data_IF_301873833431
#
_entry.id   IF_301873833431
#
_cell.length_a   1.000
_cell.length_b   1.000
_cell.length_c   1.000
_cell.angle_alpha   90.00
_cell.angle_beta   90.00
_cell.angle_gamma   90.00
#
_symmetry.space_group_name_H-M   'P 1'
#
loop_
_entity.id
_entity.type
_entity.pdbx_description
1 polymer ?
#
# COMPACT_ATOMS: atom_id res chain seq x y z
N UNK A 1 39.10 -12.38 -97.41
CA UNK A 1 39.81 -11.87 -96.28
C UNK A 1 38.85 -12.97 -95.15
N UNK A 2 40.31 -13.07 -94.19
CA UNK A 2 39.95 -14.99 -93.80
C UNK A 2 39.61 -14.04 -92.27
N UNK A 3 38.33 -14.74 -91.49
CA UNK A 3 38.39 -15.72 -90.73
C UNK A 3 38.34 -14.40 -89.34
N UNK A 4 37.63 -14.22 -88.30
CA UNK A 4 37.45 -15.21 -86.76
C UNK A 4 36.64 -15.87 -86.51
N UNK A 5 36.47 -16.69 -85.05
CA UNK A 5 36.09 -17.63 -85.22
C UNK A 5 35.18 -17.58 -83.71
N UNK A 6 34.10 -18.37 -83.91
CA UNK A 6 33.17 -19.14 -82.42
C UNK A 6 33.89 -19.16 -80.87
N UNK A 7 32.60 -18.56 -80.63
CA UNK A 7 33.18 -19.34 -78.79
C UNK A 7 31.56 -19.76 -78.64
N UNK A 8 30.96 -21.32 -78.74
CA UNK A 8 29.56 -21.57 -77.73
C UNK A 8 29.66 -21.54 -76.28
N UNK A 9 28.56 -21.79 -75.63
CA UNK A 9 28.08 -23.02 -74.96
C UNK A 9 27.02 -23.14 -74.60
N UNK A 10 25.65 -23.35 -74.59
CA UNK A 10 24.37 -24.07 -74.31
C UNK A 10 24.87 -24.62 -72.67
N UNK A 11 23.98 -24.45 -71.66
CA UNK A 11 23.83 -25.22 -70.23
C UNK A 11 22.89 -24.27 -69.30
N UNK A 12 21.33 -24.83 -69.73
CA UNK A 12 20.56 -25.93 -68.86
C UNK A 12 20.62 -25.19 -67.25
N UNK A 13 19.28 -24.60 -67.34
CA UNK A 13 18.18 -24.84 -66.27
C UNK A 13 16.77 -23.72 -66.04
N UNK A 14 15.74 -24.09 -66.67
CA UNK A 14 15.31 -25.06 -66.04
C UNK A 14 14.26 -25.30 -64.92
N UNK A 15 13.08 -24.99 -64.47
CA UNK A 15 12.16 -25.20 -63.65
C UNK A 15 12.36 -24.73 -62.61
N UNK A 16 11.25 -23.73 -62.21
CA UNK A 16 10.09 -23.84 -61.35
C UNK A 16 10.23 -25.33 -60.18
N UNK A 17 10.50 -24.90 -59.24
CA UNK A 17 9.93 -25.28 -57.54
C UNK A 17 10.00 -24.11 -56.64
N UNK A 18 9.32 -23.32 -56.03
CA UNK A 18 9.08 -23.17 -54.64
C UNK A 18 8.37 -22.31 -54.33
N UNK A 19 6.67 -22.76 -54.98
CA UNK A 19 5.65 -22.33 -53.36
C UNK A 19 6.02 -22.54 -52.39
N UNK A 20 6.29 -22.00 -51.63
CA UNK A 20 6.95 -21.84 -50.09
C UNK A 20 6.73 -20.42 -49.87
N UNK A 21 5.03 -20.58 -49.12
CA UNK A 21 4.32 -20.08 -48.09
C UNK A 21 5.17 -18.80 -47.61
N UNK A 22 5.15 -17.34 -47.96
CA UNK A 22 5.38 -16.25 -46.66
C UNK A 22 4.14 -16.02 -46.15
N UNK A 23 3.56 -17.00 -45.44
CA UNK A 23 2.37 -16.10 -44.49
C UNK A 23 3.61 -16.04 -43.11
N UNK A 24 4.21 -14.80 -43.19
CA UNK A 24 4.79 -14.21 -42.18
C UNK A 24 3.61 -13.07 -41.94
N UNK A 25 2.61 -12.62 -41.67
CA UNK A 25 1.93 -11.19 -41.04
C UNK A 25 3.15 -11.44 -40.05
N UNK A 26 3.65 -10.72 -40.41
CA UNK A 26 4.52 -9.60 -39.81
C UNK A 26 3.53 -8.59 -38.12
N UNK A 27 3.59 -9.98 -37.60
CA UNK A 27 3.27 -8.73 -36.14
C UNK A 27 3.80 -7.68 -36.11
N UNK A 28 3.95 -6.97 -36.73
CA UNK A 28 4.67 -5.44 -35.93
C UNK A 28 3.39 -4.93 -35.31
N UNK A 29 4.15 -5.08 -34.01
CA UNK A 29 3.25 -4.41 -32.76
C UNK A 29 3.68 -2.77 -33.10
N UNK A 30 2.39 -2.17 -33.58
CA UNK A 30 2.55 -1.17 -33.93
C UNK A 30 2.55 -0.62 -32.21
N UNK A 31 3.48 0.08 -32.04
CA UNK A 31 4.11 0.31 -30.43
C UNK A 31 3.02 1.83 -30.77
N UNK A 32 2.54 2.03 -30.64
CA UNK A 32 1.44 2.96 -30.49
C UNK A 32 2.26 4.17 -29.43
N UNK A 33 2.40 4.91 -30.18
CA UNK A 33 2.82 6.39 -29.83
C UNK A 33 2.48 6.64 -28.70
N UNK A 34 3.04 6.72 -27.55
CA UNK A 34 2.25 6.97 -26.42
C UNK A 34 2.09 8.04 -26.15
N UNK A 35 0.86 8.42 -26.61
CA UNK A 35 0.14 9.76 -26.39
C UNK A 35 0.63 10.56 -24.71
N UNK A 36 1.02 11.53 -24.53
CA UNK A 36 1.48 12.04 -22.93
C UNK A 36 0.07 11.78 -22.71
N UNK A 37 -0.01 11.26 -20.79
CA UNK A 37 -1.17 11.05 -20.06
C UNK A 37 -2.09 12.76 -19.94
N UNK A 38 -3.37 12.71 -20.16
CA UNK A 38 -4.15 13.44 -20.55
C UNK A 38 -3.83 14.65 -19.21
N UNK A 39 -3.24 14.65 -18.16
CA UNK A 39 -2.99 15.45 -17.07
C UNK A 39 -2.06 16.37 -17.48
N UNK A 40 -1.50 15.85 -18.51
CA UNK A 40 0.03 16.59 -19.00
C UNK A 40 -0.67 17.27 -20.60
N UNK A 41 -1.61 17.25 -20.93
CA UNK A 41 -2.07 18.30 -21.50
C UNK A 41 -2.74 19.51 -20.73
N UNK A 42 -3.17 18.95 -19.68
CA UNK A 42 -3.75 20.17 -18.56
C UNK A 42 -2.69 20.66 -18.14
N UNK A 43 -1.85 20.71 -17.67
CA UNK A 43 -0.07 21.41 -17.38
C UNK A 43 -0.21 22.11 -18.21
N UNK A 44 0.35 21.88 -18.95
CA UNK A 44 0.67 22.55 -20.67
C UNK A 44 -0.55 23.66 -20.90
N UNK A 45 -1.20 23.80 -20.89
CA UNK A 45 -2.11 24.44 -21.36
C UNK A 45 -2.17 25.99 -20.16
N UNK A 46 -2.61 25.57 -19.05
CA UNK A 46 -2.85 26.22 -17.80
C UNK A 46 -1.77 27.09 -16.80
N UNK A 47 -0.29 25.90 -17.25
CA UNK A 47 0.70 26.42 -15.93
C UNK A 47 1.98 26.70 -16.43
N UNK A 48 1.83 26.30 -17.95
CA UNK A 48 3.47 26.56 -18.92
C UNK A 48 4.25 25.77 -17.99
N UNK A 49 4.33 24.35 -18.15
CA UNK A 49 5.22 23.50 -17.41
C UNK A 49 6.53 23.38 -17.78
N UNK A 50 7.96 23.60 -17.21
CA UNK A 50 9.17 23.92 -18.31
C UNK A 50 9.56 22.31 -18.25
N UNK A 51 10.31 21.79 -19.26
CA UNK A 51 10.81 20.59 -19.89
C UNK A 51 11.55 20.23 -18.73
N UNK A 52 12.20 20.69 -17.70
CA UNK A 52 13.34 20.24 -16.61
C UNK A 52 12.23 19.55 -15.52
N UNK A 53 11.11 20.41 -15.32
CA UNK A 53 10.67 19.73 -14.70
C UNK A 53 9.62 17.88 -15.29
N UNK A 54 9.43 18.13 -16.40
CA UNK A 54 8.64 16.73 -16.67
C UNK A 54 9.99 15.84 -16.97
N UNK A 55 10.95 16.14 -17.37
CA UNK A 55 12.43 15.02 -17.25
C UNK A 55 12.59 15.00 -15.72
N UNK A 56 12.23 15.56 -14.50
CA UNK A 56 12.58 15.09 -13.17
C UNK A 56 11.33 14.08 -12.87
N UNK A 57 10.24 14.54 -13.07
CA UNK A 57 8.68 13.69 -13.11
C UNK A 57 9.14 12.25 -13.30
N UNK A 58 9.20 12.41 -14.77
CA UNK A 58 9.62 10.85 -15.35
C UNK A 58 10.78 10.38 -15.08
N UNK A 59 11.87 10.91 -14.40
CA UNK A 59 12.98 10.14 -13.94
C UNK A 59 12.90 9.65 -12.13
N UNK A 60 12.28 10.55 -11.94
CA UNK A 60 11.60 9.89 -10.41
C UNK A 60 10.03 9.01 -10.85
N UNK A 61 9.06 8.67 -11.66
CA UNK A 61 8.37 8.05 -11.44
C UNK A 61 8.85 6.46 -12.27
N UNK A 62 10.11 6.78 -12.59
CA UNK A 62 10.66 5.58 -13.11
C UNK A 62 11.54 4.62 -12.43
N UNK A 63 12.04 5.14 -11.19
CA UNK A 63 12.87 5.19 -10.23
C UNK A 63 11.97 4.61 -9.09
N UNK A 64 10.41 5.35 -8.85
CA UNK A 64 9.77 4.93 -7.73
C UNK A 64 9.00 3.54 -8.17
N UNK A 65 8.91 3.45 -9.88
CA UNK A 65 8.30 2.22 -10.32
C UNK A 65 9.25 0.99 -10.29
N UNK A 66 10.71 1.46 -10.02
CA UNK A 66 11.72 0.34 -9.69
C UNK A 66 11.56 -0.32 -8.23
N UNK A 67 11.89 1.27 -7.46
CA UNK A 67 11.49 0.83 -6.44
C UNK A 67 10.10 -0.55 -5.88
N UNK A 68 9.05 0.19 -5.95
CA UNK A 68 7.71 -0.61 -6.20
C UNK A 68 7.67 -2.14 -6.36
N UNK A 69 8.69 -2.36 -8.20
CA UNK A 69 8.37 -3.58 -8.99
C UNK A 69 9.38 -4.68 -7.64
N UNK A 70 10.62 -3.82 -7.14
CA UNK A 70 11.69 -4.70 -5.96
C UNK A 70 11.30 -4.92 -4.82
N UNK A 71 10.66 -3.68 -4.09
CA UNK A 71 10.17 -4.17 -3.07
C UNK A 71 8.53 -4.70 -2.95
N UNK A 72 8.15 -5.00 -3.45
CA UNK A 72 6.09 -5.39 -3.96
C UNK A 72 6.12 -5.87 -2.62
N UNK A 73 7.15 -7.24 -2.13
CA UNK A 73 6.35 -7.62 -1.01
C UNK A 73 6.52 -7.16 0.31
N UNK A 74 7.82 -6.31 0.60
CA UNK A 74 8.04 -5.61 1.63
C UNK A 74 7.01 -4.35 1.62
N UNK A 75 6.46 -3.94 0.69
CA UNK A 75 5.55 -2.87 1.08
C UNK A 75 4.31 -3.77 1.14
N UNK A 76 3.87 -4.75 1.56
CA UNK A 76 2.63 -5.37 0.82
C UNK A 76 2.51 -5.75 2.55
N UNK A 77 3.72 -6.22 2.75
CA UNK A 77 3.64 -7.13 4.64
C UNK A 77 3.49 -5.71 5.51
N UNK A 78 4.09 -4.47 5.03
CA UNK A 78 4.22 -3.27 6.04
C UNK A 78 2.92 -3.10 5.95
N UNK A 79 1.95 -2.74 5.50
CA UNK A 79 0.63 -2.62 5.00
C UNK A 79 0.21 -3.59 6.03
N UNK A 80 0.14 -4.93 6.15
CA UNK A 80 -0.70 -5.92 6.81
C UNK A 80 -0.20 -5.17 8.20
N UNK A 81 0.91 -5.29 8.37
CA UNK A 81 1.41 -4.72 9.61
C UNK A 81 0.70 -3.78 10.37
N UNK A 82 0.78 -2.72 9.08
CA UNK A 82 -0.07 -1.56 9.85
C UNK A 82 -1.40 -1.52 9.82
N UNK A 83 -2.20 -2.60 8.69
CA UNK A 83 -3.88 -2.54 9.06
C UNK A 83 -4.05 -3.20 10.20
N UNK A 84 -3.13 -4.67 10.86
CA UNK A 84 -3.22 -5.25 11.92
C UNK A 84 -3.11 -4.19 13.17
N UNK A 85 -2.15 -3.63 13.01
CA UNK A 85 -2.10 -2.81 14.67
C UNK A 85 -3.04 -1.54 14.05
N UNK A 86 -3.76 -0.95 13.65
CA UNK A 86 -4.86 0.21 13.61
C UNK A 86 -5.98 -0.65 14.10
N UNK A 87 -6.41 -2.05 13.13
CA UNK A 87 -7.49 -2.81 13.79
C UNK A 87 -7.41 -3.01 15.06
N UNK A 88 -6.65 -3.71 15.77
CA UNK A 88 -6.42 -3.73 17.49
C UNK A 88 -6.00 -2.57 18.56
N UNK A 89 -5.82 -0.98 18.03
CA UNK A 89 -5.36 -0.03 18.02
C UNK A 89 -6.90 0.35 19.45
N UNK A 90 -8.13 0.32 19.02
CA UNK A 90 -9.42 0.18 19.85
C UNK A 90 -9.40 -0.50 21.05
N UNK A 91 -8.74 -1.67 20.85
CA UNK A 91 -9.15 -2.89 22.05
C UNK A 91 -7.91 -2.60 23.11
N UNK A 92 -6.47 -1.99 22.06
CA UNK A 92 -5.73 -1.67 23.44
C UNK A 92 -5.63 -0.15 24.17
N UNK A 93 -6.55 0.41 23.50
CA UNK A 93 -7.12 1.89 23.98
C UNK A 93 -8.19 1.60 24.82
N UNK A 94 -8.95 1.01 24.57
CA UNK A 94 -10.18 0.16 25.95
C UNK A 94 -9.59 -0.30 27.06
N UNK A 95 -8.69 -1.29 26.14
CA UNK A 95 -7.90 -1.92 28.09
C UNK A 95 -7.03 -0.91 28.74
N UNK A 96 -6.59 0.16 28.17
CA UNK A 96 -5.98 0.74 28.80
C UNK A 96 -6.83 1.83 30.12
N UNK A 97 -7.60 2.58 28.91
CA UNK A 97 -8.26 3.74 29.34
C UNK A 97 -9.05 2.92 30.63
N UNK A 98 -10.11 1.57 30.40
CA UNK A 98 -10.38 0.74 31.81
C UNK A 98 -9.16 0.58 32.68
N UNK A 99 -8.09 0.18 32.79
CA UNK A 99 -7.26 0.11 33.48
C UNK A 99 -6.81 1.56 34.60
N UNK A 100 -6.56 2.52 33.47
CA UNK A 100 -6.57 4.06 34.15
C UNK A 100 -7.47 4.06 34.93
N UNK A 101 -8.90 4.14 34.61
CA UNK A 101 -9.88 3.93 35.28
C UNK A 101 -9.91 3.67 36.94
N UNK A 102 -9.98 2.34 36.81
CA UNK A 102 -9.68 1.24 37.67
C UNK A 102 -8.43 1.77 38.97
N UNK A 103 -7.54 2.51 38.63
CA UNK A 103 -6.10 3.01 39.13
C UNK A 103 -6.72 4.38 39.74
N UNK A 104 -7.66 4.83 39.31
CA UNK A 104 -8.42 6.51 39.62
C UNK A 104 -9.20 6.71 40.80
N UNK A 105 -10.12 5.31 40.37
CA UNK A 105 -10.98 5.16 41.15
C UNK A 105 -10.56 4.56 42.73
N UNK A 106 -10.22 3.94 42.58
CA UNK A 106 -9.08 2.86 43.90
C UNK A 106 -8.40 3.78 44.49
N UNK A 107 -8.00 4.76 43.92
CA UNK A 107 -6.88 6.26 44.88
C UNK A 107 -8.23 7.18 45.33
N UNK A 108 -9.15 7.52 45.15
CA UNK A 108 -10.45 8.19 44.78
C UNK A 108 -11.10 7.57 46.17
N UNK A 109 -11.35 5.89 46.49
CA UNK A 109 -12.05 5.70 47.23
C UNK A 109 -11.52 5.04 48.29
N UNK A 110 -9.72 5.00 48.74
CA UNK A 110 -8.97 5.32 49.78
C UNK A 110 -8.50 6.37 50.27
N UNK A 111 -8.64 7.79 49.39
CA UNK A 111 -8.35 9.11 49.95
C UNK A 111 -9.53 9.57 50.62
N UNK A 112 -11.14 9.50 49.99
CA UNK A 112 -12.24 9.97 50.53
C UNK A 112 -13.10 9.18 51.51
N UNK A 113 -13.07 8.30 51.68
CA UNK A 113 -13.51 7.36 52.18
C UNK A 113 -12.55 6.81 54.13
N UNK A 114 -11.57 7.50 53.89
CA UNK A 114 -10.64 6.87 55.09
C UNK A 114 -10.68 5.40 55.63
N UNK A 115 -10.71 4.56 54.25
CA UNK A 115 -11.07 2.75 54.71
C UNK A 115 -10.20 2.65 54.28
N UNK A 116 -9.31 2.02 55.75
CA UNK A 116 -8.16 1.46 55.98
C UNK A 116 -8.19 0.27 56.14
N UNK A 117 -8.81 -0.37 55.85
CA UNK A 117 -9.67 -1.62 56.72
C UNK A 117 -10.52 -2.19 55.55
N UNK A 118 -10.69 -1.71 54.20
CA UNK A 118 -11.27 -2.53 53.21
C UNK A 118 -10.16 -3.38 52.60
N UNK A 119 -10.72 -4.96 52.18
CA UNK A 119 -9.83 -5.88 51.28
C UNK A 119 -9.56 -5.07 50.03
N UNK A 120 -8.40 -5.73 49.76
CA UNK A 120 -7.71 -5.30 48.41
C UNK A 120 -9.35 -6.27 47.41
N UNK A 121 -9.58 -7.11 47.33
CA UNK A 121 -10.42 -8.11 46.44
C UNK A 121 -11.78 -7.03 46.44
N UNK A 122 -12.38 -6.47 47.97
CA UNK A 122 -13.84 -5.66 47.42
C UNK A 122 -12.97 -4.41 46.94
N UNK A 123 -12.04 -3.42 47.51
CA UNK A 123 -11.47 -2.72 46.55
C UNK A 123 -11.56 -2.68 44.88
N UNK A 124 -11.04 -3.76 44.78
CA UNK A 124 -10.99 -3.66 43.09
C UNK A 124 -12.64 -4.06 42.61
N UNK A 125 -13.31 -4.56 43.11
CA UNK A 125 -14.52 -5.20 42.86
C UNK A 125 -15.23 -3.05 42.51
N UNK A 126 -15.18 -2.76 43.46
CA UNK A 126 -16.10 -1.54 43.63
C UNK A 126 -15.30 -0.38 42.49
N UNK A 127 -14.12 -0.67 42.71
CA UNK A 127 -13.12 0.14 41.67
C UNK A 127 -13.83 -0.23 39.95
N UNK A 128 -14.31 -1.07 39.82
CA UNK A 128 -14.42 -1.73 38.80
C UNK A 128 -15.51 -1.42 38.26
N UNK A 129 -16.46 -1.73 39.08
CA UNK A 129 -18.12 -1.58 39.11
C UNK A 129 -18.55 0.26 38.98
N UNK A 130 -17.70 1.32 39.67
CA UNK A 130 -17.55 2.46 39.64
C UNK A 130 -17.39 3.36 38.32
N UNK A 131 -15.74 2.29 37.91
CA UNK A 131 -15.58 2.60 36.49
C UNK A 131 -16.59 1.99 35.03
N UNK A 132 -17.89 1.51 35.63
CA UNK A 132 -18.54 0.74 34.63
C UNK A 132 -19.79 1.98 35.04
N UNK A 133 -20.34 2.51 35.77
CA UNK A 133 -21.06 3.46 36.32
C UNK A 133 -21.90 3.14 37.22
N UNK A 134 -21.41 2.28 38.01
CA UNK A 134 -22.20 1.76 39.61
C UNK A 134 -21.61 3.02 40.64
N UNK A 135 -23.26 2.98 41.34
CA UNK A 135 -23.35 3.95 42.82
C UNK A 135 -22.73 3.51 43.88
N UNK A 136 -22.37 1.67 43.78
CA UNK A 136 -22.31 0.89 45.22
C UNK A 136 -21.26 1.54 46.28
N UNK A 137 -20.20 2.62 45.21
CA UNK A 137 -19.56 3.51 46.54
C UNK A 137 -19.72 4.33 47.41
N UNK A 138 -21.12 4.66 46.82
CA UNK A 138 -22.01 5.68 47.71
C UNK A 138 -22.98 4.94 49.03
N UNK A 139 -23.65 3.87 48.42
CA UNK A 139 -24.11 3.10 49.73
C UNK A 139 -22.91 2.88 51.05
N UNK A 140 -21.83 2.66 50.23
CA UNK A 140 -20.85 2.37 51.75
C UNK A 140 -20.88 3.94 52.39
N UNK A 141 -21.33 5.07 51.84
CA UNK A 141 -21.03 6.25 52.38
C UNK A 141 -22.10 6.59 53.27
N UNK A 142 -23.43 5.79 53.10
CA UNK A 142 -24.64 5.87 53.79
C UNK A 142 -24.34 5.21 55.06
N UNK A 143 -23.91 4.33 55.08
CA UNK A 143 -24.14 2.94 56.50
C UNK A 143 -23.14 3.84 57.51
N UNK A 144 -22.48 4.77 57.55
CA UNK A 144 -21.44 5.51 58.74
C UNK A 144 -22.01 6.62 59.02
N UNK A 145 -23.01 7.18 58.48
CA UNK A 145 -24.19 8.37 59.12
C UNK A 145 -25.24 7.85 59.86
#
# INVERSE_FOLDING_TARGET
MSKKETTNSKEVRKQDYEAQKMNSSQKFKKKTDKNLPWWVELLFVQIGLPDKLLIKILKAKKSSKEFIKNDKKSLITSLFVITTFAYFYPVIKHAKNKLDCESIAKNYIIKNKNIIEINNRELKMLSTNFCYGGEEIYEIENLKN
#
